data_IF_640294648412
#
_entry.id   IF_640294648412
#
_cell.length_a   1.000
_cell.length_b   1.000
_cell.length_c   1.000
_cell.angle_alpha   90.00
_cell.angle_beta   90.00
_cell.angle_gamma   90.00
#
_symmetry.space_group_name_H-M   'P 1'
#
loop_
_entity.id
_entity.type
_entity.pdbx_description
1 polymer ?
#
# COMPACT_ATOMS: atom_id res chain seq x y z
N UNK A 1 10.65 29.45 48.02
CA UNK A 1 11.32 28.57 47.01
C UNK A 1 11.14 29.02 46.01
N UNK A 2 11.17 30.01 45.11
CA UNK A 2 11.83 30.60 44.29
C UNK A 2 11.80 29.95 42.94
N UNK A 3 10.93 31.45 42.22
CA UNK A 3 10.88 31.86 40.85
C UNK A 3 11.27 32.97 40.44
N UNK A 4 12.95 33.67 40.18
CA UNK A 4 13.30 34.73 40.08
C UNK A 4 13.13 35.08 38.45
N UNK A 5 12.27 35.93 37.87
CA UNK A 5 13.13 37.27 37.21
C UNK A 5 13.76 36.97 35.73
N UNK A 6 12.84 36.71 35.37
CA UNK A 6 14.14 37.78 33.77
C UNK A 6 13.05 38.13 32.68
N UNK A 7 12.66 39.36 32.97
CA UNK A 7 12.23 41.06 32.45
C UNK A 7 13.35 41.12 31.53
N UNK A 8 13.63 41.57 30.21
CA UNK A 8 14.05 42.50 29.70
C UNK A 8 13.59 42.51 28.14
N UNK A 9 12.96 43.94 27.97
CA UNK A 9 13.02 44.77 26.95
C UNK A 9 13.64 44.56 25.66
N UNK A 10 13.19 44.35 24.62
CA UNK A 10 13.34 45.55 24.10
C UNK A 10 11.96 45.53 22.54
N UNK A 11 11.00 46.66 22.98
CA UNK A 11 10.03 46.45 21.44
C UNK A 11 10.21 47.43 20.84
N UNK A 12 9.77 47.48 19.49
CA UNK A 12 9.47 48.37 18.32
C UNK A 12 10.45 48.80 17.38
N UNK A 13 9.25 48.05 16.28
CA UNK A 13 9.29 48.45 14.66
C UNK A 13 10.79 48.98 14.33
N UNK A 14 11.00 48.24 12.99
CA UNK A 14 10.27 48.46 11.49
C UNK A 14 9.70 47.77 10.67
N UNK A 15 8.96 47.51 10.08
CA UNK A 15 8.16 47.34 8.91
C UNK A 15 8.95 47.98 7.64
N UNK A 16 9.54 46.66 6.68
CA UNK A 16 9.41 46.86 5.60
C UNK A 16 9.92 45.77 4.45
N UNK A 17 8.89 44.74 3.84
CA UNK A 17 9.03 44.29 2.63
C UNK A 17 10.34 43.67 2.42
N UNK A 18 10.26 42.18 1.48
CA UNK A 18 10.49 41.85 0.73
C UNK A 18 10.02 40.34 0.39
N UNK A 19 9.60 39.61 -0.34
CA UNK A 19 9.53 38.45 -0.94
C UNK A 19 8.87 36.88 -0.13
N UNK A 20 7.99 36.14 -0.70
CA UNK A 20 7.72 35.03 -0.24
C UNK A 20 8.95 34.24 -1.08
N UNK A 21 10.06 33.37 -0.93
CA UNK A 21 10.39 32.35 -0.87
C UNK A 21 9.33 31.16 -1.73
N UNK A 22 8.46 31.11 -2.00
CA UNK A 22 7.77 29.88 -3.23
C UNK A 22 8.74 29.05 -3.63
N UNK A 23 9.45 28.04 -2.65
CA UNK A 23 9.88 26.81 -3.16
C UNK A 23 9.27 26.31 -3.78
N UNK A 24 8.59 26.73 -5.14
CA UNK A 24 8.41 25.45 -6.00
C UNK A 24 9.10 24.73 -6.54
N UNK A 25 9.41 23.18 -5.79
CA UNK A 25 9.74 22.02 -6.75
C UNK A 25 9.05 21.45 -7.65
N UNK A 26 9.06 22.14 -8.57
CA UNK A 26 8.44 21.48 -10.05
C UNK A 26 9.76 20.62 -10.73
N UNK A 27 9.05 18.99 -9.94
CA UNK A 27 9.91 17.96 -10.77
C UNK A 27 9.02 17.74 -12.10
N UNK A 28 9.69 18.06 -12.84
CA UNK A 28 8.90 17.73 -14.19
C UNK A 28 8.70 16.26 -14.37
N UNK A 29 7.50 16.32 -14.38
CA UNK A 29 6.76 15.38 -15.53
C UNK A 29 7.22 15.56 -17.45
N UNK A 30 7.92 14.65 -16.91
CA UNK A 30 8.03 13.87 -18.38
C UNK A 30 9.28 12.63 -18.52
N UNK A 31 9.21 11.48 -17.61
CA UNK A 31 10.36 10.91 -17.86
C UNK A 31 8.93 10.05 -19.27
N UNK A 32 9.21 9.95 -20.29
CA UNK A 32 8.71 8.91 -21.58
C UNK A 32 9.49 7.80 -21.47
N UNK A 33 9.43 6.96 -20.14
CA UNK A 33 9.53 5.38 -20.13
C UNK A 33 8.86 5.05 -20.96
N UNK A 34 9.84 3.89 -21.94
CA UNK A 34 8.79 3.38 -22.39
C UNK A 34 7.50 2.29 -21.32
N UNK A 35 6.21 3.04 -21.36
CA UNK A 35 5.05 2.44 -20.73
C UNK A 35 5.03 1.02 -21.42
N UNK A 36 5.55 0.37 -20.38
CA UNK A 36 5.13 -1.09 -20.45
C UNK A 36 3.75 -1.02 -20.55
N UNK A 37 2.70 -1.82 -20.94
CA UNK A 37 1.49 -1.69 -21.70
C UNK A 37 0.48 -1.91 -20.79
N UNK A 38 0.69 -2.07 -19.41
CA UNK A 38 0.36 -1.73 -18.16
C UNK A 38 -0.19 -0.85 -17.31
N UNK A 39 -1.08 -0.78 -16.50
CA UNK A 39 -1.45 -0.14 -15.59
C UNK A 39 -0.21 1.14 -14.57
N UNK A 40 -0.22 2.61 -14.42
CA UNK A 40 0.48 3.13 -13.89
C UNK A 40 0.47 2.60 -11.99
N UNK A 41 1.36 1.37 -11.50
CA UNK A 41 0.74 1.83 -10.11
C UNK A 41 1.60 2.32 -9.29
N UNK A 42 1.27 3.40 -8.02
CA UNK A 42 2.17 3.91 -7.24
C UNK A 42 3.12 3.11 -6.51
N UNK A 43 4.23 2.90 -6.50
CA UNK A 43 5.53 2.68 -5.76
C UNK A 43 5.04 2.07 -4.10
N UNK A 44 4.37 2.86 -3.48
CA UNK A 44 3.82 2.44 -2.38
C UNK A 44 2.64 1.15 -2.23
N UNK A 45 1.49 1.16 -3.34
CA UNK A 45 0.72 -0.03 -3.72
C UNK A 45 1.26 -0.80 -4.06
N UNK A 46 2.61 -1.06 -4.94
CA UNK A 46 3.31 -2.36 -5.32
C UNK A 46 3.88 -2.83 -3.99
N UNK A 47 4.60 -2.02 -3.27
CA UNK A 47 5.43 -2.31 -2.05
C UNK A 47 4.13 -2.95 -0.65
N UNK A 48 3.06 -2.03 -0.77
CA UNK A 48 2.39 -3.04 0.06
C UNK A 48 1.74 -4.42 -0.33
N UNK A 49 1.12 -4.59 -2.03
CA UNK A 49 0.85 -5.62 -2.41
C UNK A 49 2.56 -6.78 -2.15
N UNK A 50 3.52 -6.64 -2.09
CA UNK A 50 4.43 -7.23 -1.82
C UNK A 50 4.65 -8.03 -0.39
N UNK A 51 4.45 -6.87 0.27
CA UNK A 51 4.34 -6.81 1.83
C UNK A 51 3.04 -8.29 2.09
N UNK A 52 1.89 -7.92 1.78
CA UNK A 52 0.73 -8.77 1.97
C UNK A 52 1.01 -9.75 1.36
N UNK A 53 1.25 -10.40 0.27
CA UNK A 53 1.65 -11.40 -0.65
C UNK A 53 2.88 -12.45 0.15
N UNK A 54 3.95 -11.76 1.02
CA UNK A 54 4.89 -12.34 1.77
C UNK A 54 4.03 -12.70 2.93
N UNK A 55 3.12 -11.97 3.80
CA UNK A 55 2.73 -12.28 4.77
C UNK A 55 1.95 -13.70 4.66
N UNK A 56 1.21 -13.98 3.31
CA UNK A 56 0.62 -15.30 3.10
C UNK A 56 1.38 -16.26 2.35
N UNK A 57 2.49 -16.13 1.89
CA UNK A 57 3.71 -17.20 1.37
C UNK A 57 4.89 -17.28 1.52
N UNK A 58 5.72 -16.32 2.88
CA UNK A 58 6.70 -16.37 3.11
C UNK A 58 7.62 -15.44 3.22
N UNK A 59 8.20 -15.27 4.37
CA UNK A 59 9.33 -13.38 4.03
C UNK A 59 10.75 -14.12 3.86
N UNK A 60 10.82 -14.65 2.73
CA UNK A 60 12.16 -15.21 2.11
C UNK A 60 12.98 -14.54 0.98
N UNK A 61 13.59 -14.16 0.69
CA UNK A 61 14.40 -13.61 -0.59
C UNK A 61 13.49 -13.72 -1.77
N UNK A 62 13.24 -15.09 -2.16
CA UNK A 62 12.61 -15.72 -3.43
C UNK A 62 11.23 -15.15 -3.62
N UNK A 63 10.51 -15.29 -2.47
CA UNK A 63 8.95 -14.73 -2.52
C UNK A 63 9.25 -12.49 -2.64
N UNK A 64 10.02 -12.24 -2.33
CA UNK A 64 9.93 -10.76 -2.40
C UNK A 64 10.47 -10.86 -4.32
N UNK A 65 10.89 -11.55 -5.12
CA UNK A 65 10.91 -11.70 -6.70
C UNK A 65 9.67 -12.46 -7.06
N UNK A 66 9.09 -12.95 -6.32
CA UNK A 66 7.53 -13.54 -7.03
C UNK A 66 6.71 -12.69 -6.78
N UNK A 67 6.37 -12.49 -5.58
CA UNK A 67 5.62 -11.18 -4.99
C UNK A 67 5.42 -10.44 -6.37
N UNK A 68 6.70 -9.61 -6.46
CA UNK A 68 6.69 -8.07 -7.33
C UNK A 68 6.32 -8.56 -8.54
N UNK A 69 6.73 -9.49 -9.10
CA UNK A 69 6.43 -10.48 -10.76
C UNK A 69 4.77 -10.22 -10.34
N UNK A 70 4.27 -11.05 -9.17
CA UNK A 70 2.67 -10.88 -9.22
C UNK A 70 2.38 -9.62 -9.42
N UNK A 71 2.70 -8.87 -8.50
CA UNK A 71 1.99 -7.10 -8.91
C UNK A 71 2.17 -6.72 -10.23
N UNK A 72 2.92 -6.58 -10.84
CA UNK A 72 3.82 -6.55 -12.34
C UNK A 72 2.27 -7.15 -13.08
N UNK A 73 1.96 -8.49 -13.44
CA UNK A 73 1.29 -9.10 -13.78
C UNK A 73 -0.53 -8.31 -13.59
N UNK A 74 -0.73 -8.11 -12.30
CA UNK A 74 -1.90 -7.82 -12.23
C UNK A 74 -2.06 -6.29 -12.66
N UNK A 75 -0.59 -5.27 -12.54
CA UNK A 75 -0.92 -4.36 -13.12
C UNK A 75 -1.34 -4.14 -14.20
N UNK A 76 -0.61 -5.17 -15.34
CA UNK A 76 -0.54 -5.60 -16.76
C UNK A 76 -2.03 -5.50 -17.55
N UNK A 77 -2.97 -6.12 -16.53
CA UNK A 77 -4.53 -6.49 -16.58
C UNK A 77 -5.68 -5.51 -15.82
N UNK A 78 -5.00 -4.64 -14.98
CA UNK A 78 -6.08 -4.28 -13.88
C UNK A 78 -5.73 -2.30 -13.73
N UNK A 79 -6.59 -2.03 -14.20
CA UNK A 79 -6.51 -0.30 -13.30
C UNK A 79 -6.20 -0.47 -12.19
N UNK A 80 -5.45 0.89 -11.44
CA UNK A 80 -5.20 1.10 -10.26
C UNK A 80 -6.39 1.24 -9.26
N UNK A 81 -7.18 2.18 -9.76
CA UNK A 81 -8.67 2.43 -8.74
C UNK A 81 -9.22 1.08 -8.87
N UNK A 82 -9.98 0.13 -9.83
CA UNK A 82 -10.28 -0.72 -10.04
C UNK A 82 -9.33 -2.40 -9.16
N UNK A 83 -8.29 -2.38 -8.82
CA UNK A 83 -7.37 -3.14 -7.80
C UNK A 83 -7.65 -2.30 -6.46
N UNK A 84 -7.56 -1.59 -5.89
CA UNK A 84 -7.64 -0.70 -4.83
C UNK A 84 -9.05 -1.15 -3.95
N UNK A 85 -9.95 -1.18 -5.05
CA UNK A 85 -11.70 -1.54 -5.17
C UNK A 85 -11.24 -3.00 -4.71
N UNK A 86 -11.24 -4.06 -6.10
CA UNK A 86 -11.27 -5.42 -5.97
C UNK A 86 -10.50 -5.61 -5.04
N UNK A 87 -9.82 -5.44 -4.23
CA UNK A 87 -8.61 -6.03 -3.51
C UNK A 87 -8.76 -5.94 -2.02
N UNK A 88 -9.47 -4.53 -1.85
CA UNK A 88 -10.24 -3.94 -0.84
C UNK A 88 -11.38 -5.32 -0.43
N UNK A 89 -11.91 -5.56 -1.30
CA UNK A 89 -12.99 -6.56 -1.08
C UNK A 89 -12.89 -7.80 -1.05
N UNK A 90 -11.79 -8.12 -1.92
CA UNK A 90 -11.07 -9.63 -1.79
C UNK A 90 -10.76 -9.72 0.15
N UNK A 91 -9.71 -9.06 0.59
CA UNK A 91 -8.77 -8.84 1.49
C UNK A 91 -10.27 -8.93 3.31
N UNK A 92 -11.13 -8.23 3.23
CA UNK A 92 -12.12 -7.85 3.96
C UNK A 92 -13.67 -9.04 3.71
N UNK A 93 -13.50 -9.61 2.79
CA UNK A 93 -14.54 -11.02 2.27
C UNK A 93 -15.27 -11.42 3.64
N UNK A 94 -14.08 -11.61 4.45
CA UNK A 94 -14.22 -12.41 6.25
C UNK A 94 -14.09 -11.95 7.31
N UNK A 95 -13.81 -10.45 7.49
CA UNK A 95 -14.46 -9.59 8.44
C UNK A 95 -15.95 -9.78 8.79
N UNK A 96 -15.76 -10.01 9.93
CA UNK A 96 -16.49 -10.08 10.96
C UNK A 96 -16.88 -8.75 11.76
N UNK A 97 -18.67 -9.43 12.01
CA UNK A 97 -19.73 -8.19 12.72
C UNK A 97 -20.38 -7.41 11.55
N UNK A 98 -20.99 -6.32 12.17
CA UNK A 98 -21.87 -5.58 11.40
C UNK A 98 -21.44 -4.45 9.96
N UNK A 99 -20.20 -4.37 10.59
CA UNK A 99 -19.13 -3.64 9.38
C UNK A 99 -18.72 -4.49 8.71
N UNK A 100 -18.75 -5.94 8.69
CA UNK A 100 -18.33 -7.19 7.78
C UNK A 100 -19.08 -7.02 6.48
N UNK A 101 -20.62 -6.39 7.46
CA UNK A 101 -21.85 -6.30 5.81
C UNK A 101 -21.10 -6.05 4.54
N UNK A 102 -20.53 -5.05 4.78
CA UNK A 102 -20.31 -4.17 3.06
C UNK A 102 -19.86 -4.98 2.30
N UNK A 103 -18.76 -5.84 2.62
CA UNK A 103 -17.39 -6.81 1.78
C UNK A 103 -18.09 -7.61 1.56
N UNK A 104 -19.61 -8.17 2.10
CA UNK A 104 -20.90 -9.61 1.73
C UNK A 104 -21.66 -8.98 0.63
N UNK A 105 -22.05 -8.17 0.32
CA UNK A 105 -23.01 -7.62 -0.61
C UNK A 105 -22.71 -8.00 -1.59
N UNK A 106 -23.49 -8.48 -3.16
CA UNK A 106 -23.23 -8.99 -4.11
C UNK A 106 -22.48 -8.53 -4.87
N UNK A 107 -22.05 -6.90 -4.81
CA UNK A 107 -21.27 -6.43 -5.79
C UNK A 107 -19.55 -7.10 -5.10
N UNK A 108 -19.50 -6.65 -3.87
CA UNK A 108 -17.98 -7.03 -2.93
C UNK A 108 -18.22 -8.26 -3.33
N UNK A 109 -18.51 -9.38 -3.41
CA UNK A 109 -18.37 -11.04 -3.98
C UNK A 109 -17.80 -10.97 -5.41
N UNK A 110 -18.74 -10.15 -6.25
CA UNK A 110 -18.74 -10.53 -7.63
C UNK A 110 -17.10 -9.39 -8.42
N UNK A 111 -16.45 -8.61 -7.34
CA UNK A 111 -15.57 -7.76 -7.62
C UNK A 111 -14.56 -8.47 -6.71
N UNK A 112 -14.50 -9.14 -5.66
CA UNK A 112 -13.73 -10.53 -4.77
C UNK A 112 -13.35 -11.57 -5.93
N UNK A 113 -14.46 -11.90 -6.33
CA UNK A 113 -14.06 -13.21 -7.60
C UNK A 113 -13.27 -12.46 -8.43
N UNK A 114 -13.22 -11.83 -9.52
CA UNK A 114 -12.48 -11.35 -10.02
C UNK A 114 -10.85 -10.61 -10.14
N UNK A 115 -10.67 -9.98 -8.81
CA UNK A 115 -9.67 -9.92 -8.41
C UNK A 115 -8.77 -11.15 -8.06
N UNK A 116 -9.57 -12.08 -6.91
CA UNK A 116 -8.91 -13.39 -6.78
C UNK A 116 -8.54 -14.66 -7.93
N UNK A 117 -9.27 -13.92 -9.28
CA UNK A 117 -9.04 -14.98 -10.50
C UNK A 117 -7.96 -14.79 -10.95
N UNK A 118 -7.50 -13.48 -11.06
CA UNK A 118 -6.28 -12.67 -11.83
C UNK A 118 -4.97 -12.95 -10.55
N UNK A 119 -4.95 -12.80 -9.37
CA UNK A 119 -4.29 -13.56 -8.43
C UNK A 119 -3.99 -14.63 -8.67
N UNK A 120 -4.55 -15.16 -8.36
CA UNK A 120 -4.46 -16.76 -8.84
C UNK A 120 -3.49 -16.74 -10.65
N UNK A 121 -3.92 -16.49 -11.29
CA UNK A 121 -3.59 -16.32 -12.72
C UNK A 121 -1.72 -15.87 -12.43
N UNK A 122 -1.74 -14.61 -11.59
CA UNK A 122 -0.43 -13.85 -11.51
C UNK A 122 0.51 -14.98 -10.57
N UNK A 123 -0.30 -15.33 -9.79
CA UNK A 123 0.68 -16.54 -8.74
C UNK A 123 1.44 -17.73 -9.86
N UNK A 124 0.30 -18.24 -10.37
CA UNK A 124 0.72 -19.27 -11.21
C UNK A 124 1.98 -18.94 -11.89
N UNK A 125 1.30 -17.61 -13.16
CA UNK A 125 3.01 -17.23 -13.75
C UNK A 125 4.11 -16.67 -12.92
N UNK A 126 3.74 -16.51 -12.05
CA UNK A 126 5.10 -16.12 -10.98
C UNK A 126 5.78 -17.07 -9.90
N UNK A 127 5.25 -18.26 -10.11
CA UNK A 127 5.51 -19.14 -9.12
C UNK A 127 5.50 -19.11 -7.54
N UNK A 128 4.35 -18.37 -7.35
CA UNK A 128 3.77 -18.01 -5.77
C UNK A 128 3.41 -19.14 -5.61
N UNK A 129 4.14 -20.40 -4.57
CA UNK A 129 3.30 -21.83 -3.83
C UNK A 129 2.42 -21.03 -2.94
N UNK A 130 1.20 -21.35 -2.82
CA UNK A 130 0.66 -21.22 -1.85
C UNK A 130 1.27 -22.25 -0.39
N UNK A 131 2.15 -21.82 0.20
CA UNK A 131 2.85 -22.90 1.27
C UNK A 131 1.73 -23.02 2.23
N UNK A 132 1.15 -24.06 2.90
CA UNK A 132 0.44 -24.42 3.57
C UNK A 132 0.62 -23.91 5.19
N UNK A 133 1.81 -23.74 5.19
CA UNK A 133 2.94 -23.54 6.85
C UNK A 133 2.48 -22.31 7.55
N UNK A 134 1.83 -21.17 6.89
CA UNK A 134 1.76 -19.90 7.83
C UNK A 134 0.30 -20.10 9.02
N UNK A 135 -0.14 -21.04 9.48
CA UNK A 135 -0.73 -21.24 10.34
C UNK A 135 -0.24 -22.24 11.70
N UNK A 136 0.51 -21.30 12.15
CA UNK A 136 1.00 -21.49 13.35
C UNK A 136 1.09 -20.33 13.93
N UNK A 137 0.27 -19.70 14.83
CA UNK A 137 0.55 -18.64 16.01
C UNK A 137 1.81 -19.12 16.81
N UNK A 138 3.21 -18.26 16.86
CA UNK A 138 3.50 -18.24 17.82
C UNK A 138 2.98 -18.38 19.09
N UNK A 139 3.12 -19.51 19.82
CA UNK A 139 2.57 -19.35 20.44
C UNK A 139 3.54 -19.14 22.12
N UNK A 140 3.74 -18.07 22.80
CA UNK A 140 4.01 -17.05 23.55
C UNK A 140 4.45 -18.08 24.76
N UNK A 141 5.32 -18.82 24.65
CA UNK A 141 6.05 -19.24 25.53
C UNK A 141 6.08 -18.37 26.95
N UNK A 142 5.72 -18.35 28.16
CA UNK A 142 6.10 -17.64 29.13
C UNK A 142 6.63 -18.58 29.92
N UNK A 143 7.07 -18.67 30.42
CA UNK A 143 7.92 -19.50 31.76
C UNK A 143 7.96 -18.43 32.78
#
# INVERSE_FOLDING_TARGET
MTSPCRVLLMLACCALTVAPAVSSAQDAATSGANAAQGYNYPTQGRVEYVLGCMDDNGHDFANVYKCSCAIDHIAAALPYDDYVEQSTFAKYATLGGEGGGEFRVDLARAQSKKFLTLQAEAYRACGVHKTAAVATPAASANK
#
